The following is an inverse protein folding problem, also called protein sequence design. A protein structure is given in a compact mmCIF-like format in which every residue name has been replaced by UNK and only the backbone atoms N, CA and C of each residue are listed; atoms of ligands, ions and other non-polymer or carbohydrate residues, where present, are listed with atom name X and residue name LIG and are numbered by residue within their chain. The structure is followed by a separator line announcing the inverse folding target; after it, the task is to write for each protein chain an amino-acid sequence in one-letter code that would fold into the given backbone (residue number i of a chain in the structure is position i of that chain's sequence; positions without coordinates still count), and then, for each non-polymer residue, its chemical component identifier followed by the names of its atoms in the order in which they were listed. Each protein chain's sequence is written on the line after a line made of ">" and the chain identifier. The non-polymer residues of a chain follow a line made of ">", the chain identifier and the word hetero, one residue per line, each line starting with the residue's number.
data_IF_317090430506
#
_entry.id   IF_317090430506
#
_cell.length_a   1.000
_cell.length_b   1.000
_cell.length_c   1.000
_cell.angle_alpha   90.00
_cell.angle_beta   90.00
_cell.angle_gamma   90.00
#
_symmetry.space_group_name_H-M   'P 1'
#
loop_
_entity.id
_entity.type
_entity.pdbx_description
1 polymer ?
#
# COMPACT_ATOMS: atom_id res chain seq x y z
N UNK A 1 -3.02 -39.85 31.04
CA UNK A 1 -2.25 -38.98 30.66
C UNK A 1 -2.69 -38.89 29.26
N UNK A 2 -3.18 -37.95 28.21
CA UNK A 2 -3.18 -37.74 27.07
C UNK A 2 -4.47 -36.76 26.44
N UNK A 3 -4.32 -35.56 27.38
CA UNK A 3 -4.72 -33.89 26.93
C UNK A 3 -3.64 -32.69 27.20
N UNK A 4 -2.69 -33.07 26.69
CA UNK A 4 -1.40 -31.51 27.12
C UNK A 4 -0.69 -31.17 25.98
N UNK A 5 -1.46 -31.57 24.36
CA UNK A 5 -0.65 -30.83 23.08
C UNK A 5 -1.69 -30.17 22.32
N UNK A 6 -1.21 -29.21 22.08
CA UNK A 6 -2.46 -28.13 20.97
C UNK A 6 -2.48 -26.87 21.14
N UNK A 7 -2.24 -26.26 22.21
CA UNK A 7 -3.06 -24.80 22.24
C UNK A 7 -1.46 -23.34 22.47
N UNK A 8 -0.84 -23.97 21.83
CA UNK A 8 0.34 -22.61 21.62
C UNK A 8 1.49 -22.14 20.73
N UNK A 9 -0.10 -22.07 19.72
CA UNK A 9 0.65 -21.71 18.04
C UNK A 9 -0.32 -20.26 17.66
N UNK A 10 -0.46 -19.38 18.69
CA UNK A 10 -1.55 -18.81 18.28
C UNK A 10 -1.29 -17.06 18.95
N UNK A 11 0.18 -16.83 18.87
CA UNK A 11 0.83 -15.77 18.99
C UNK A 11 1.71 -14.88 18.63
N UNK A 12 1.24 -15.37 17.20
CA UNK A 12 1.93 -14.19 15.67
C UNK A 12 1.51 -13.54 15.16
N UNK A 13 0.90 -12.79 15.80
CA UNK A 13 -0.77 -11.48 14.44
C UNK A 13 -0.22 -10.35 15.00
N UNK A 14 0.48 -9.73 15.90
CA UNK A 14 0.85 -8.32 16.76
C UNK A 14 1.74 -7.46 16.20
N UNK A 15 2.84 -7.72 14.68
CA UNK A 15 3.56 -6.73 14.83
C UNK A 15 3.30 -6.84 13.01
N UNK A 16 2.09 -6.30 12.41
CA UNK A 16 2.07 -5.18 11.36
C UNK A 16 2.72 -4.48 11.38
N UNK A 17 3.90 -4.15 10.28
CA UNK A 17 4.64 -2.80 10.28
C UNK A 17 3.39 -1.88 10.09
N UNK A 18 3.78 -0.40 10.70
CA UNK A 18 2.72 0.57 10.05
C UNK A 18 2.69 0.66 8.98
N UNK A 19 1.66 0.82 8.37
CA UNK A 19 1.23 1.33 7.02
C UNK A 19 1.69 2.61 6.96
N UNK A 20 2.63 2.38 5.44
CA UNK A 20 3.01 3.77 5.07
C UNK A 20 2.15 4.82 4.42
N UNK A 21 2.40 6.13 4.59
CA UNK A 21 1.60 7.45 4.42
C UNK A 21 1.61 7.08 2.74
N UNK A 22 0.26 8.01 2.29
CA UNK A 22 0.16 8.20 1.19
C UNK A 22 1.33 9.43 0.63
N UNK A 23 1.87 9.76 1.09
CA UNK A 23 3.07 11.07 0.74
C UNK A 23 4.42 10.19 0.41
N UNK A 24 4.68 9.16 1.50
CA UNK A 24 5.88 8.03 0.72
C UNK A 24 5.31 8.02 -0.40
N UNK A 25 4.44 6.59 -0.78
CA UNK A 25 3.80 6.61 -2.06
C UNK A 25 3.85 7.47 -3.04
N UNK A 26 3.25 8.59 -2.75
CA UNK A 26 3.98 9.88 -4.09
C UNK A 26 5.09 10.13 -4.66
N UNK A 27 6.21 10.08 -3.23
CA UNK A 27 7.40 10.04 -2.91
C UNK A 27 8.40 8.89 -3.97
N UNK A 28 7.75 7.26 -3.80
CA UNK A 28 7.81 6.42 -4.04
C UNK A 28 7.22 5.60 -5.65
N UNK A 29 7.28 6.23 -6.85
CA UNK A 29 6.29 5.96 -7.70
C UNK A 29 6.06 4.41 -8.25
N UNK A 30 7.51 3.58 -7.64
CA UNK A 30 7.57 2.19 -8.06
C UNK A 30 6.82 1.11 -6.98
N UNK A 31 7.17 1.80 -5.96
CA UNK A 31 6.89 1.23 -4.27
C UNK A 31 5.39 1.17 -4.83
N UNK A 32 4.81 2.36 -4.84
CA UNK A 32 3.29 2.46 -5.49
C UNK A 32 2.46 1.72 -6.36
N UNK A 33 3.32 1.19 -7.17
CA UNK A 33 2.99 0.15 -8.37
C UNK A 33 2.84 -1.31 -7.80
N UNK A 34 3.88 -1.53 -7.23
CA UNK A 34 4.03 -2.74 -7.01
C UNK A 34 3.00 -3.01 -5.34
N UNK A 35 2.91 -2.15 -4.48
CA UNK A 35 2.05 -2.49 -3.59
C UNK A 35 0.31 -2.23 -3.88
N UNK A 36 0.36 -1.44 -4.78
CA UNK A 36 -1.06 -1.92 -5.92
C UNK A 36 -1.11 -3.41 -6.30
N UNK A 37 -0.37 -3.48 -7.01
CA UNK A 37 -0.21 -5.00 -7.71
C UNK A 37 -0.47 -6.02 -6.30
N UNK A 38 -0.22 -6.03 -5.62
CA UNK A 38 -0.16 -6.89 -4.21
C UNK A 38 -1.51 -6.41 -3.88
N UNK A 39 -2.19 -5.34 -3.69
CA UNK A 39 -3.34 -4.92 -3.12
C UNK A 39 -4.66 -6.07 -4.45
N UNK A 40 -4.03 -5.58 -5.60
CA UNK A 40 -5.11 -6.31 -6.14
C UNK A 40 -5.30 -7.98 -6.19
N UNK A 41 -4.37 -8.31 -5.97
CA UNK A 41 -4.14 -9.89 -5.41
C UNK A 41 -4.63 -10.62 -4.07
N UNK A 42 -4.77 -9.23 -3.54
CA UNK A 42 -5.36 -9.71 -1.96
C UNK A 42 -3.65 -9.99 -0.54
N UNK A 43 -3.16 -10.07 -1.48
CA UNK A 43 -1.37 -10.26 -0.51
C UNK A 43 -1.66 -9.06 0.43
N UNK A 44 -1.89 -8.00 0.04
CA UNK A 44 -2.15 -6.41 1.39
C UNK A 44 -3.39 -6.55 1.24
N UNK A 45 -3.71 -5.50 2.35
CA UNK A 45 -5.09 -5.05 2.75
C UNK A 45 -5.22 -3.76 3.45
N UNK A 46 -6.15 -3.26 3.89
CA UNK A 46 -6.38 -2.06 4.58
C UNK A 46 -5.69 -0.91 4.58
N UNK A 47 -4.97 -0.20 5.22
CA UNK A 47 -4.88 0.97 4.90
C UNK A 47 -3.44 1.51 4.37
N UNK A 48 -2.80 0.64 4.24
CA UNK A 48 -1.26 0.51 2.98
C UNK A 48 -1.88 0.84 2.13
N UNK A 49 -3.27 -0.23 1.87
CA UNK A 49 -3.49 -0.35 0.16
C UNK A 49 -4.46 1.14 -0.03
N UNK A 50 -4.75 1.80 0.74
CA UNK A 50 -5.45 2.93 0.44
C UNK A 50 -4.67 3.89 0.35
N UNK A 51 -3.29 4.14 0.99
CA UNK A 51 -2.55 5.25 1.08
C UNK A 51 -1.89 5.00 -0.35
N UNK A 52 -1.35 3.77 -0.68
CA UNK A 52 -1.17 3.59 -2.19
C UNK A 52 -2.26 4.02 -3.58
N UNK A 53 -3.36 3.99 -3.04
CA UNK A 53 -4.40 4.28 -4.33
C UNK A 53 -4.57 6.00 -3.86
N UNK A 54 -4.17 6.89 -2.60
CA UNK A 54 -4.67 8.16 -2.81
C UNK A 54 -3.22 8.56 -3.57
N UNK A 55 -2.05 8.23 -3.02
CA UNK A 55 -0.53 8.70 -4.17
C UNK A 55 -0.79 8.04 -6.02
N UNK A 56 -0.92 6.97 -6.14
CA UNK A 56 -1.45 6.86 -7.38
C UNK A 56 -2.51 7.83 -8.28
N UNK A 57 -3.39 8.40 -7.42
CA UNK A 57 -4.40 9.30 -7.92
C UNK A 57 -3.97 10.52 -8.03
N UNK A 58 -2.79 11.24 -7.09
CA UNK A 58 -2.23 12.18 -7.35
C UNK A 58 -1.11 12.34 -8.19
N UNK A 59 -0.50 11.24 -8.24
CA UNK A 59 0.57 11.04 -9.36
C UNK A 59 0.00 11.12 -10.86
N UNK A 60 -0.98 10.46 -10.66
CA UNK A 60 -1.58 11.04 -12.48
C UNK A 60 -2.60 12.43 -12.78
N UNK A 61 -2.83 12.97 -11.30
CA UNK A 61 -3.24 14.56 -11.61
C UNK A 61 -2.08 15.04 -11.90
N UNK A 62 -0.93 15.28 -10.92
CA UNK A 62 0.43 15.98 -11.65
C UNK A 62 0.75 15.74 -12.75
N UNK A 63 0.66 14.58 -13.48
CA UNK A 63 1.29 14.04 -15.14
C UNK A 63 -0.33 15.10 -15.78
N UNK A 64 -1.52 15.01 -15.52
CA UNK A 64 -2.64 15.56 -16.25
C UNK A 64 -2.27 16.97 -16.47
N UNK A 65 -2.12 17.77 -14.93
CA UNK A 65 -1.86 19.01 -14.70
C UNK A 65 -0.52 18.93 -15.68
N UNK A 66 0.93 18.61 -15.63
CA UNK A 66 1.93 18.73 -16.33
C UNK A 66 1.61 19.27 -18.18
N UNK A 67 1.14 18.21 -18.46
CA UNK A 67 0.83 17.98 -19.90
C UNK A 67 -0.36 19.02 -20.43
N UNK A 68 -1.23 19.63 -19.40
CA UNK A 68 -2.02 20.43 -19.73
C UNK A 68 -1.30 21.61 -19.96
N UNK A 69 -0.09 22.14 -18.56
CA UNK A 69 0.84 23.16 -18.77
C UNK A 69 2.19 23.26 -20.23
N UNK A 70 2.31 22.52 -20.59
CA UNK A 70 2.90 22.16 -22.12
C UNK A 70 2.08 22.65 -23.48
N UNK A 71 0.59 22.41 -23.19
CA UNK A 71 0.00 23.00 -24.22
C UNK A 71 -0.47 24.52 -24.43
N UNK A 72 0.62 25.13 -23.70
CA UNK A 72 0.26 26.31 -23.40
C UNK A 72 1.85 27.13 -23.58
N UNK A 73 2.93 26.24 -24.08
CA UNK A 73 4.01 27.19 -24.14
C UNK A 73 4.34 26.79 -25.49
#
# INVERSE_FOLDING_TARGET
>A
MRRLVLVAALIVSGCQAQPRSASYFEAHPKETATTLADCARGARRGAECDNARAADGALKAKARQALFRKGFE
#
